data_IF_689018048011
#
_entry.id   IF_689018048011
#
_cell.length_a   1.000
_cell.length_b   1.000
_cell.length_c   1.000
_cell.angle_alpha   90.00
_cell.angle_beta   90.00
_cell.angle_gamma   90.00
#
_symmetry.space_group_name_H-M   'P 1'
#
loop_
_entity.id
_entity.type
_entity.pdbx_description
1 polymer ?
#
# COMPACT_ATOMS: atom_id res chain seq x y z
N UNK A 1 30.41 -4.60 -5.18
CA UNK A 1 29.06 -4.05 -5.14
C UNK A 1 28.31 -4.98 -4.85
N UNK A 2 27.01 -4.96 -3.72
CA UNK A 2 26.81 -5.85 -2.84
C UNK A 2 25.40 -6.47 -4.05
N UNK A 3 25.24 -7.95 -4.83
CA UNK A 3 24.28 -8.04 -5.36
C UNK A 3 22.73 -8.48 -4.26
N UNK A 4 22.86 -7.52 -3.88
CA UNK A 4 20.92 -7.36 -3.43
C UNK A 4 20.33 -8.21 -4.69
N UNK A 5 19.58 -9.53 -3.34
CA UNK A 5 18.55 -9.84 -4.41
C UNK A 5 17.28 -8.91 -4.99
N UNK A 6 16.45 -9.12 -5.83
CA UNK A 6 15.50 -8.09 -6.22
C UNK A 6 14.68 -8.09 -5.37
N UNK A 7 13.66 -7.05 -5.06
CA UNK A 7 12.81 -6.56 -4.43
C UNK A 7 11.86 -7.63 -4.46
N UNK A 8 10.29 -8.08 -3.95
CA UNK A 8 9.33 -8.47 -4.19
C UNK A 8 8.72 -7.20 -5.31
N UNK A 9 9.18 -6.31 -5.17
CA UNK A 9 8.42 -5.28 -5.48
C UNK A 9 9.01 -5.42 -6.93
N UNK A 10 10.27 -5.14 -7.25
CA UNK A 10 10.97 -5.70 -8.73
C UNK A 10 10.99 -6.67 -9.82
N UNK A 11 10.15 -7.72 -8.66
CA UNK A 11 9.83 -8.82 -9.46
C UNK A 11 8.77 -8.98 -9.84
N UNK A 12 7.41 -7.66 -8.92
CA UNK A 12 6.16 -7.67 -9.95
C UNK A 12 6.25 -6.99 -10.78
N UNK A 13 7.04 -5.79 -10.89
CA UNK A 13 7.29 -5.08 -12.13
C UNK A 13 7.92 -5.72 -13.37
N UNK A 14 8.69 -6.60 -13.28
CA UNK A 14 9.25 -7.90 -14.35
C UNK A 14 8.39 -8.34 -14.98
N UNK A 15 6.79 -8.95 -14.03
CA UNK A 15 5.93 -9.47 -14.47
C UNK A 15 5.23 -8.57 -15.46
N UNK A 16 4.65 -7.39 -15.04
CA UNK A 16 3.95 -6.42 -15.47
C UNK A 16 4.60 -6.08 -16.97
N UNK A 17 6.43 -5.88 -16.84
CA UNK A 17 7.17 -5.24 -17.84
C UNK A 17 6.73 -6.69 -18.80
N UNK A 18 6.40 -7.68 -18.41
CA UNK A 18 6.81 -8.63 -20.18
C UNK A 18 5.00 -8.15 -20.60
N UNK A 19 3.87 -8.20 -20.01
CA UNK A 19 2.55 -7.76 -20.21
C UNK A 19 2.37 -6.58 -21.17
N UNK A 20 3.09 -5.08 -20.49
CA UNK A 20 2.93 -3.98 -20.81
C UNK A 20 4.31 -3.10 -21.31
N UNK A 21 5.10 -4.19 -21.10
CA UNK A 21 6.71 -3.08 -21.52
C UNK A 21 6.59 -2.70 -20.61
N UNK A 22 7.70 -0.86 -21.42
CA UNK A 22 8.62 0.20 -20.12
C UNK A 22 7.14 0.99 -19.38
N UNK A 23 5.86 0.44 -19.97
CA UNK A 23 5.11 1.22 -19.38
C UNK A 23 4.81 1.00 -17.45
N UNK A 24 5.51 -0.86 -17.17
CA UNK A 24 5.31 -1.39 -16.04
C UNK A 24 6.37 -0.23 -15.21
N UNK A 25 7.54 0.45 -15.66
CA UNK A 25 8.36 1.14 -14.99
C UNK A 25 7.40 2.31 -14.03
N UNK A 26 6.41 2.73 -14.66
CA UNK A 26 5.49 3.87 -14.05
C UNK A 26 5.21 3.07 -12.14
N UNK A 27 4.97 1.91 -12.09
CA UNK A 27 5.16 0.92 -10.68
C UNK A 27 6.01 1.80 -9.84
N UNK A 28 7.41 1.62 -10.11
CA UNK A 28 8.94 2.33 -9.52
C UNK A 28 8.84 3.73 -9.15
N UNK A 29 8.11 4.01 -9.69
CA UNK A 29 8.51 5.88 -9.84
C UNK A 29 7.21 6.68 -9.15
N UNK A 30 7.20 7.57 -8.26
CA UNK A 30 5.90 8.61 -8.77
C UNK A 30 5.44 8.36 -10.30
N UNK A 31 3.58 8.63 -10.02
CA UNK A 31 2.67 8.85 -11.54
C UNK A 31 2.12 10.19 -11.17
N UNK A 32 3.04 11.06 -11.48
CA UNK A 32 2.13 12.73 -11.29
C UNK A 32 1.57 12.40 -12.58
N UNK A 33 1.42 11.81 -13.82
CA UNK A 33 -0.46 12.23 -14.66
C UNK A 33 -1.41 11.20 -14.15
N UNK A 34 -1.29 10.09 -13.84
CA UNK A 34 -2.21 9.37 -12.97
C UNK A 34 -2.95 10.21 -11.52
N UNK A 35 -1.87 10.92 -10.77
CA UNK A 35 -2.21 11.85 -9.78
C UNK A 35 -2.69 12.84 -10.22
N UNK A 36 -2.52 13.78 -11.25
CA UNK A 36 -3.21 14.72 -11.69
C UNK A 36 -4.60 14.49 -12.16
N UNK A 37 -4.35 13.74 -12.79
CA UNK A 37 -5.89 13.33 -13.44
C UNK A 37 -6.78 12.92 -12.32
N UNK A 38 -6.57 11.86 -11.23
CA UNK A 38 -7.34 12.03 -10.00
C UNK A 38 -7.58 13.00 -9.16
N UNK A 39 -6.53 13.79 -9.38
CA UNK A 39 -6.80 15.43 -8.51
C UNK A 39 -7.94 16.37 -9.84
N UNK A 40 -8.10 16.27 -11.05
CA UNK A 40 -8.32 16.66 -11.66
C UNK A 40 -9.86 16.50 -11.91
N UNK A 41 -10.12 14.97 -11.69
CA UNK A 41 -11.58 14.39 -11.57
C UNK A 41 -12.22 14.73 -9.97
N UNK A 42 -11.52 14.62 -9.26
CA UNK A 42 -12.14 15.37 -7.74
C UNK A 42 -12.41 16.84 -7.73
N UNK A 43 -11.92 17.31 -9.02
CA UNK A 43 -11.89 19.17 -9.07
C UNK A 43 -13.41 19.52 -8.82
N UNK A 44 -14.50 20.46 -8.04
CA UNK A 44 -15.35 20.85 -7.86
C UNK A 44 -15.79 19.80 -6.77
N UNK A 45 -15.30 18.89 -6.12
CA UNK A 45 -16.28 18.54 -4.84
C UNK A 45 -15.30 18.33 -4.05
N UNK A 46 -13.74 18.94 -3.93
CA UNK A 46 -12.93 19.51 -3.05
C UNK A 46 -12.15 20.76 -3.84
N UNK A 47 -11.96 21.18 -2.44
CA UNK A 47 -10.96 21.97 -2.78
C UNK A 47 -9.53 21.62 -3.57
N UNK A 48 -8.35 22.31 -3.54
CA UNK A 48 -7.72 22.11 -4.89
C UNK A 48 -6.75 21.11 -4.00
N UNK A 49 -6.29 21.67 -2.44
CA UNK A 49 -5.42 20.68 -1.28
C UNK A 49 -6.11 19.55 -1.24
N UNK A 50 -7.45 19.38 -0.80
CA UNK A 50 -7.91 18.34 -0.49
C UNK A 50 -8.10 17.34 -1.48
N UNK A 51 -8.48 17.95 -3.10
CA UNK A 51 -8.47 17.09 -3.89
C UNK A 51 -6.89 16.16 -4.32
N UNK A 52 -5.81 17.26 -4.01
CA UNK A 52 -4.10 16.93 -4.29
C UNK A 52 -3.83 16.06 -3.22
N UNK A 53 -4.49 15.97 -2.25
CA UNK A 53 -4.50 14.91 -0.96
C UNK A 53 -4.84 13.74 -1.00
N UNK A 54 -5.88 13.61 -1.07
CA UNK A 54 -6.56 12.21 -2.08
C UNK A 54 -5.76 11.71 -3.16
N UNK A 55 -5.63 12.54 -4.16
CA UNK A 55 -5.01 11.81 -5.42
C UNK A 55 -3.35 11.06 -4.99
N UNK A 56 -2.62 11.99 -4.24
CA UNK A 56 -1.61 11.40 -3.76
C UNK A 56 -1.44 10.09 -3.00
N UNK A 57 -2.74 10.04 -2.17
CA UNK A 57 -2.71 9.16 -1.05
C UNK A 57 -3.29 7.73 -1.76
N UNK A 58 -4.16 8.19 -2.84
CA UNK A 58 -4.54 6.85 -3.87
C UNK A 58 -3.44 6.48 -4.74
N UNK A 59 -2.60 7.18 -5.11
CA UNK A 59 -1.65 6.79 -6.09
C UNK A 59 0.08 6.67 -5.56
N UNK A 60 0.45 7.07 -4.25
CA UNK A 60 1.66 6.82 -3.87
C UNK A 60 2.13 5.09 -2.96
N UNK A 61 1.06 3.84 -3.38
CA UNK A 61 1.38 2.64 -3.10
C UNK A 61 0.91 1.90 -4.66
N UNK A 62 1.15 2.84 -5.80
CA UNK A 62 1.50 1.77 -6.93
C UNK A 62 2.55 0.69 -7.02
N UNK A 63 3.36 0.65 -6.44
CA UNK A 63 4.59 -0.84 -6.44
C UNK A 63 3.71 -2.25 -5.53
N UNK A 64 3.35 -1.43 -4.70
CA UNK A 64 2.22 -2.20 -3.95
C UNK A 64 0.88 -2.61 -4.18
N UNK A 65 0.59 -1.80 -5.00
CA UNK A 65 -0.66 -2.33 -6.03
C UNK A 65 -0.53 -3.31 -7.05
N UNK A 66 1.19 -2.84 -7.69
CA UNK A 66 1.53 -3.68 -8.74
C UNK A 66 1.94 -5.27 -8.25
N UNK A 67 2.38 -5.69 -6.72
CA UNK A 67 2.41 -6.72 -6.39
C UNK A 67 1.16 -7.48 -5.83
N UNK A 68 0.10 -7.17 -5.53
CA UNK A 68 -0.83 -7.60 -5.14
C UNK A 68 -1.78 -8.21 -6.58
N UNK A 69 -1.61 -7.02 -7.51
CA UNK A 69 -2.23 -7.48 -8.56
C UNK A 69 -1.28 -8.83 -9.42
N UNK A 70 0.13 -8.80 -9.44
CA UNK A 70 0.94 -10.02 -10.09
C UNK A 70 0.33 -11.10 -9.07
N UNK A 71 0.31 -11.08 -7.58
CA UNK A 71 0.31 -12.15 -6.89
C UNK A 71 -1.13 -12.69 -7.13
N UNK A 72 -2.41 -12.10 -7.39
CA UNK A 72 -3.63 -12.49 -7.93
C UNK A 72 -3.72 -13.26 -9.21
N UNK A 73 -2.82 -12.68 -9.92
CA UNK A 73 -2.66 -12.96 -11.09
C UNK A 73 -1.93 -14.61 -11.55
N UNK A 74 -0.67 -14.04 -10.97
CA UNK A 74 0.43 -15.08 -11.13
C UNK A 74 1.07 -15.93 -9.65
N UNK A 75 0.41 -16.26 -8.95
CA UNK A 75 0.72 -16.80 -7.69
C UNK A 75 2.14 -17.69 -7.48
N UNK A 76 1.75 -18.72 -8.30
CA UNK A 76 2.84 -19.29 -9.09
C UNK A 76 4.23 -18.98 -9.21
N UNK A 77 4.37 -17.05 -9.67
CA UNK A 77 5.44 -16.66 -9.73
C UNK A 77 6.35 -16.66 -8.93
N UNK A 78 5.75 -16.74 -7.56
CA UNK A 78 6.30 -16.49 -6.41
C UNK A 78 6.93 -17.59 -5.20
N UNK A 79 7.56 -16.87 -4.31
CA UNK A 79 7.65 -18.01 -3.69
C UNK A 79 6.82 -17.87 -2.42
N UNK A 80 6.96 -18.68 -1.24
CA UNK A 80 6.31 -18.52 -0.09
C UNK A 80 6.73 -17.36 1.16
N UNK A 81 8.12 -17.32 0.76
CA UNK A 81 9.04 -16.43 1.41
C UNK A 81 8.67 -14.52 0.76
N UNK A 82 8.68 -14.75 -0.96
CA UNK A 82 8.16 -13.86 -1.34
C UNK A 82 6.67 -12.67 -1.22
N UNK A 83 6.13 -13.95 -1.14
CA UNK A 83 4.51 -13.56 -0.97
C UNK A 83 4.52 -13.11 1.04
N UNK A 84 5.08 -13.72 1.73
CA UNK A 84 4.88 -13.13 2.70
C UNK A 84 5.69 -11.36 2.99
N UNK A 85 6.60 -11.40 2.50
CA UNK A 85 7.62 -10.02 2.09
C UNK A 85 6.31 -8.75 1.98
N UNK A 86 5.73 -9.14 0.41
CA UNK A 86 5.17 -8.39 -0.34
C UNK A 86 3.81 -8.28 0.51
N UNK A 87 3.20 -9.07 0.92
CA UNK A 87 2.01 -9.18 2.03
C UNK A 87 2.47 -8.28 3.37
N UNK A 88 3.42 -8.16 4.12
CA UNK A 88 4.27 -7.40 5.38
C UNK A 88 3.90 -5.75 4.35
N UNK A 89 4.96 -6.05 3.24
CA UNK A 89 4.99 -4.38 2.73
C UNK A 89 3.74 -3.65 2.66
N UNK A 90 2.90 -4.48 1.82
CA UNK A 90 1.71 -3.70 1.40
C UNK A 90 0.78 -3.35 2.62
N UNK A 91 0.70 -4.58 3.60
CA UNK A 91 -0.18 -3.60 5.00
C UNK A 91 0.31 -2.63 5.87
N UNK A 92 2.04 -2.32 5.78
CA UNK A 92 2.30 -1.44 6.60
C UNK A 92 1.99 -0.17 5.81
N UNK A 93 1.79 0.01 4.37
CA UNK A 93 2.11 0.77 3.72
C UNK A 93 0.75 1.49 3.27
N UNK A 94 -0.08 0.32 2.25
CA UNK A 94 -1.44 1.05 1.64
C UNK A 94 -2.51 1.29 2.56
N UNK A 95 -2.90 0.69 3.74
CA UNK A 95 -3.29 0.92 4.04
C UNK A 95 -3.99 2.41 4.71
N UNK A 96 -2.58 2.96 5.59
CA UNK A 96 -2.61 3.89 5.68
C UNK A 96 -2.97 5.03 4.76
N UNK A 97 -2.31 5.13 3.85
CA UNK A 97 -2.76 5.92 2.61
C UNK A 97 -4.46 5.61 2.13
N UNK A 98 -4.74 4.68 2.39
CA UNK A 98 -6.15 4.64 1.80
C UNK A 98 -7.16 5.12 2.95
N UNK A 99 -6.66 4.96 4.34
CA UNK A 99 -7.33 5.34 5.58
C UNK A 99 -7.66 7.04 5.25
N UNK A 100 -6.31 7.72 5.14
CA UNK A 100 -6.29 8.83 4.88
C UNK A 100 -7.26 9.70 3.51
N UNK A 101 -7.18 9.11 2.80
CA UNK A 101 -8.09 9.04 1.15
C UNK A 101 -9.22 9.09 1.90
N UNK A 102 -9.24 7.79 2.61
CA UNK A 102 -11.01 7.56 2.47
C UNK A 102 -11.83 9.03 3.93
N UNK A 103 -10.89 9.30 4.82
CA UNK A 103 -10.96 10.46 5.84
C UNK A 103 -11.33 11.75 5.40
N UNK A 104 -10.54 11.78 4.30
CA UNK A 104 -10.04 13.13 3.11
C UNK A 104 -11.75 13.59 2.53
N UNK A 105 -11.85 12.49 1.89
CA UNK A 105 -13.17 12.26 1.09
C UNK A 105 -14.66 12.22 1.60
N UNK A 106 -14.46 11.93 3.17
CA UNK A 106 -15.74 11.95 4.03
C UNK A 106 -16.25 10.89 4.33
N UNK A 107 -15.11 9.41 3.47
CA UNK A 107 -16.14 8.32 4.33
C UNK A 107 -15.56 7.42 5.77
N UNK A 108 -16.24 6.75 6.22
CA UNK A 108 -15.93 6.51 7.56
C UNK A 108 -14.71 5.16 7.23
N UNK A 109 -14.12 5.46 8.53
CA UNK A 109 -12.97 3.94 8.57
C UNK A 109 -13.80 2.92 9.44
N UNK A 110 -13.76 1.85 8.95
CA UNK A 110 -14.72 0.91 9.95
C UNK A 110 -13.64 -0.55 10.03
N UNK A 111 -13.69 -0.64 11.36
CA UNK A 111 -13.43 -1.99 11.58
C UNK A 111 -14.77 -3.05 11.26
N UNK A 112 -14.61 -3.11 9.69
CA UNK A 112 -16.01 -4.02 9.27
C UNK A 112 -15.71 -5.71 9.24
N UNK A 113 -14.33 -5.89 9.97
CA UNK A 113 -14.11 -7.45 10.15
C UNK A 113 -14.45 -7.94 11.86
N UNK A 114 -14.83 -7.06 12.83
CA UNK A 114 -14.67 -7.18 14.39
C UNK A 114 -12.78 -7.56 14.69
N UNK A 115 -11.85 -7.01 13.79
CA UNK A 115 -10.59 -7.53 14.66
C UNK A 115 -9.37 -6.51 15.63
N UNK A 116 -10.05 -5.64 15.62
CA UNK A 116 -9.70 -4.65 16.47
C UNK A 116 -9.03 -3.52 16.02
N UNK A 117 -9.11 -3.23 14.39
CA UNK A 117 -8.01 -2.64 13.26
C UNK A 117 -8.16 -0.76 13.60
N UNK A 118 -9.05 -0.48 14.53
CA UNK A 118 -8.92 0.86 15.06
C UNK A 118 -8.43 0.97 16.54
N UNK A 119 -8.69 -0.38 17.28
CA UNK A 119 -7.57 -0.52 18.16
C UNK A 119 -6.26 -0.19 18.33
N UNK A 120 -6.04 0.93 19.07
CA UNK A 120 -4.07 1.26 19.68
C UNK A 120 -3.43 0.25 19.33
N UNK A 121 -2.05 -0.55 18.83
CA UNK A 121 -1.35 -1.69 19.39
C UNK A 121 -1.54 -1.40 21.33
N UNK A 122 -2.07 -2.95 21.37
CA UNK A 122 -1.63 -2.79 22.46
C UNK A 122 -0.72 -2.37 22.97
N UNK A 123 -1.05 -1.53 24.57
CA UNK A 123 0.05 -1.03 25.20
C UNK A 123 1.28 -2.32 25.93
N UNK A 124 2.14 -2.39 25.43
CA UNK A 124 2.40 -3.76 26.46
C UNK A 124 2.46 -3.66 27.82
N UNK A 125 1.53 -4.87 28.42
CA UNK A 125 1.09 -4.91 29.90
C UNK A 125 2.20 -4.99 30.46
N UNK A 126 3.39 -4.37 30.71
CA UNK A 126 4.51 -4.21 31.96
C UNK A 126 3.88 -4.50 33.38
N UNK A 127 3.37 -4.79 33.59
CA UNK A 127 2.89 -5.65 34.75
C UNK A 127 3.28 -7.12 35.29
N UNK A 128 3.54 -7.03 36.03
CA UNK A 128 4.47 -8.09 37.06
C UNK A 128 5.28 -9.29 37.01
N UNK A 129 6.65 -8.84 36.78
CA UNK A 129 7.77 -9.72 37.29
C UNK A 129 7.80 -9.32 38.93
N UNK A 130 7.38 -11.12 39.05
CA UNK A 130 6.68 -11.13 40.81
C UNK A 130 7.43 -10.69 41.79
N UNK A 131 7.24 -10.18 42.84
CA UNK A 131 7.47 -9.99 44.32
C UNK A 131 7.55 -11.63 44.62
N UNK A 132 8.98 -12.90 44.57
CA UNK A 132 8.94 -13.70 45.23
C UNK A 132 9.52 -13.18 46.59
N UNK A 133 8.63 -14.15 47.65
CA UNK A 133 8.82 -13.98 49.37
C UNK A 133 10.55 -13.74 49.60
#
# INVERSE_FOLDING_TARGET
MSNAEPSVQDKAIAIFRELVGDRADQFAVPIPDAQQAAQSALTGDFNDKTAFDIAFHMTDWNSDAAFVAALLLFPERFTPEEIREGIEEFLVHAPNHLAAAAKLQGYPIQDTFGVGALDGWPEDDESENGSAP
#
